data_IF_472688506299
#
_entry.id   IF_472688506299
#
_cell.length_a   1.000
_cell.length_b   1.000
_cell.length_c   1.000
_cell.angle_alpha   90.00
_cell.angle_beta   90.00
_cell.angle_gamma   90.00
#
_symmetry.space_group_name_H-M   'P 1'
#
loop_
_entity.id
_entity.type
_entity.pdbx_description
1 polymer ?
#
# COMPACT_ATOMS: atom_id res chain seq x y z
N UNK A 1 1.35 25.32 9.88
CA UNK A 1 2.70 24.89 9.57
C UNK A 1 2.96 25.82 7.71
N UNK A 2 3.86 26.22 8.00
CA UNK A 2 4.59 27.67 7.09
C UNK A 2 3.80 26.72 5.82
N UNK A 3 3.06 27.03 4.67
CA UNK A 3 3.13 26.99 3.42
C UNK A 3 3.81 27.33 2.69
N UNK A 4 4.72 26.60 1.66
CA UNK A 4 5.94 27.21 1.02
C UNK A 4 5.64 25.89 -0.27
N UNK A 5 5.33 26.67 -1.71
CA UNK A 5 5.38 26.53 -2.79
C UNK A 5 6.56 26.16 -3.55
N UNK A 6 7.95 26.31 -2.90
CA UNK A 6 8.89 26.08 -3.38
C UNK A 6 9.26 24.62 -3.47
N UNK A 7 9.98 24.42 -4.79
CA UNK A 7 10.11 22.04 -4.59
C UNK A 7 10.84 22.25 -3.54
N UNK A 8 12.07 22.79 -3.52
CA UNK A 8 13.51 22.68 -2.88
C UNK A 8 13.05 22.60 -1.25
N UNK A 9 12.29 23.23 -1.13
CA UNK A 9 11.24 23.48 0.86
C UNK A 9 10.81 22.67 0.93
N UNK A 10 9.66 21.79 -0.07
CA UNK A 10 9.10 21.17 -0.07
C UNK A 10 9.73 19.52 0.49
N UNK A 11 10.44 18.93 -0.32
CA UNK A 11 11.69 18.39 -0.68
C UNK A 11 11.92 18.03 0.63
N UNK A 12 13.03 18.73 0.82
CA UNK A 12 13.57 18.96 2.74
C UNK A 12 12.60 19.10 3.34
N UNK A 13 11.07 19.27 3.83
CA UNK A 13 10.46 19.25 4.53
C UNK A 13 10.14 17.57 4.65
N UNK A 14 9.90 16.81 3.26
CA UNK A 14 9.46 15.33 3.15
C UNK A 14 10.33 14.56 3.88
N UNK A 15 11.68 14.72 2.96
CA UNK A 15 12.70 14.06 3.88
C UNK A 15 12.87 14.45 5.08
N UNK A 16 13.37 15.27 6.12
CA UNK A 16 13.45 15.51 7.27
C UNK A 16 12.56 15.34 8.50
N UNK A 17 11.09 15.07 7.72
CA UNK A 17 9.91 15.02 8.78
C UNK A 17 10.15 14.39 10.06
N UNK A 18 9.63 14.48 11.01
CA UNK A 18 9.56 13.43 12.01
C UNK A 18 9.02 12.18 11.61
N UNK A 19 9.28 11.14 12.47
CA UNK A 19 8.88 9.71 12.38
C UNK A 19 7.16 9.91 12.60
N UNK A 20 6.40 10.20 13.55
CA UNK A 20 4.92 10.26 13.57
C UNK A 20 4.26 10.72 12.36
N UNK A 21 4.89 11.53 12.23
CA UNK A 21 4.77 12.79 10.69
C UNK A 21 4.57 11.66 8.96
N UNK A 22 6.05 11.13 9.20
CA UNK A 22 6.01 9.90 8.39
C UNK A 22 5.48 8.55 8.10
N UNK A 23 4.63 8.58 9.24
CA UNK A 23 3.89 7.00 9.78
C UNK A 23 3.02 7.54 8.96
N UNK A 24 2.02 8.81 9.07
CA UNK A 24 0.57 9.39 8.14
C UNK A 24 0.75 9.98 7.11
N UNK A 25 1.83 9.23 6.31
CA UNK A 25 1.93 9.50 4.74
C UNK A 25 2.27 8.74 4.22
N UNK A 26 1.88 7.20 4.81
CA UNK A 26 2.10 5.93 4.26
C UNK A 26 0.63 5.59 4.13
N UNK A 27 -0.56 6.32 3.55
CA UNK A 27 -1.50 5.86 2.84
C UNK A 27 -1.94 5.32 1.36
N UNK A 28 -3.01 4.46 1.00
CA UNK A 28 -3.45 3.65 0.12
C UNK A 28 -4.92 4.47 0.46
N UNK A 29 -5.39 4.25 -0.95
CA UNK A 29 -7.16 4.34 -1.14
C UNK A 29 -7.65 3.13 -0.48
N UNK A 30 -8.71 3.64 0.31
CA UNK A 30 -9.10 2.27 1.02
C UNK A 30 -11.17 1.73 0.07
N UNK A 31 -11.17 0.46 -0.22
CA UNK A 31 -11.67 0.10 -1.16
C UNK A 31 -12.63 -0.88 -0.06
N UNK A 32 -12.46 -1.01 1.30
CA UNK A 32 -13.39 -1.60 2.33
C UNK A 32 -14.73 -1.42 2.60
N UNK A 33 -15.65 -1.90 2.29
CA UNK A 33 -17.12 -1.50 1.89
C UNK A 33 -17.51 -1.97 3.39
N UNK A 34 -17.02 -1.56 4.57
CA UNK A 34 -17.21 -1.46 6.04
C UNK A 34 -17.15 0.06 6.24
N UNK A 35 -15.98 0.58 4.94
CA UNK A 35 -15.72 2.03 5.09
C UNK A 35 -16.29 2.96 4.04
N UNK A 36 -17.24 2.68 3.66
CA UNK A 36 -17.02 3.31 2.05
C UNK A 36 -16.97 4.87 2.18
N UNK A 37 -16.92 5.41 3.07
CA UNK A 37 -17.12 6.95 3.23
C UNK A 37 -15.48 7.87 3.08
N UNK A 38 -14.81 6.97 3.46
CA UNK A 38 -13.54 6.41 3.93
C UNK A 38 -12.21 6.58 2.56
N UNK A 39 -11.63 7.72 1.90
CA UNK A 39 -11.22 7.69 0.42
C UNK A 39 -9.89 7.37 1.11
N UNK A 40 -9.11 7.33 2.01
CA UNK A 40 -8.04 6.48 2.36
C UNK A 40 -8.15 6.14 3.91
N UNK A 41 -7.06 5.09 3.69
CA UNK A 41 -6.46 4.87 5.00
C UNK A 41 -4.79 4.53 5.32
N UNK A 42 -4.49 4.82 6.69
CA UNK A 42 -2.70 4.56 6.99
C UNK A 42 -2.85 3.02 7.25
N UNK A 43 -1.89 2.36 5.94
CA UNK A 43 -1.42 1.25 6.01
C UNK A 43 -0.95 0.40 7.23
N UNK A 44 -1.60 -0.55 7.55
CA UNK A 44 -0.62 -1.33 9.02
C UNK A 44 -0.19 -2.80 8.35
N UNK A 45 0.85 -3.34 9.26
CA UNK A 45 0.79 -5.10 9.03
C UNK A 45 -0.29 -5.70 9.21
N UNK A 46 -0.98 -6.66 8.46
CA UNK A 46 -2.51 -7.55 8.33
C UNK A 46 -3.14 -6.78 7.45
N UNK A 47 -3.37 -5.82 7.16
CA UNK A 47 -4.26 -5.39 5.78
C UNK A 47 -4.12 -5.88 5.15
N UNK A 48 -5.29 -6.65 4.04
CA UNK A 48 -5.15 -6.78 3.13
C UNK A 48 -5.34 -5.96 1.94
N UNK A 49 -4.66 -6.13 1.15
CA UNK A 49 -4.19 -5.24 0.08
C UNK A 49 -4.24 -5.64 -1.41
N UNK A 50 -4.38 -4.82 -2.52
CA UNK A 50 -4.39 -5.33 -3.54
C UNK A 50 -3.45 -4.47 -4.19
N UNK A 51 -2.26 -4.37 -5.20
CA UNK A 51 -1.07 -4.14 -5.93
C UNK A 51 -2.11 -3.79 -7.13
N UNK A 52 -2.08 -1.83 -7.37
CA UNK A 52 -2.71 -1.72 -8.46
C UNK A 52 -1.98 -1.35 -9.57
N UNK A 53 -0.59 -1.11 -9.23
CA UNK A 53 0.71 -0.45 -10.01
C UNK A 53 1.85 -1.44 -10.07
N UNK A 54 2.87 -0.77 -11.37
CA UNK A 54 3.99 -1.61 -10.88
C UNK A 54 3.85 -2.98 -11.66
N UNK A 55 4.95 -4.06 -11.82
CA UNK A 55 5.15 -5.11 -12.44
C UNK A 55 3.95 -6.04 -11.38
N UNK A 56 3.63 -6.23 -10.80
CA UNK A 56 2.75 -6.84 -9.80
C UNK A 56 1.65 -6.14 -9.60
N UNK A 57 1.33 -5.46 -10.30
CA UNK A 57 -0.04 -4.41 -10.20
C UNK A 57 -1.04 -5.17 -11.65
N UNK A 58 -2.16 -4.45 -11.97
CA UNK A 58 -2.99 -4.81 -12.75
C UNK A 58 -2.55 -4.14 -14.18
N UNK A 59 -2.16 -5.63 -15.34
CA UNK A 59 -2.40 -6.64 -15.28
C UNK A 59 -2.01 -7.88 -14.88
N UNK A 60 -1.24 -7.90 -13.96
CA UNK A 60 -0.03 -8.78 -13.81
C UNK A 60 0.48 -9.68 -13.06
N UNK A 61 -0.56 -10.37 -12.67
CA UNK A 61 0.06 -11.43 -11.76
C UNK A 61 -0.67 -12.87 -12.30
N UNK A 62 -1.17 -13.11 -13.17
CA UNK A 62 -1.81 -14.67 -13.89
C UNK A 62 -0.88 -14.58 -15.02
N UNK A 63 0.38 -14.36 -15.37
CA UNK A 63 0.94 -14.70 -16.41
C UNK A 63 1.39 -15.61 -17.08
N UNK A 64 0.52 -16.21 -17.58
CA UNK A 64 1.41 -17.42 -18.51
C UNK A 64 2.69 -17.47 -19.17
N UNK A 65 3.97 -18.28 -19.28
CA UNK A 65 4.82 -18.06 -19.73
C UNK A 65 4.91 -17.26 -21.30
N UNK A 66 5.10 -16.25 -21.25
CA UNK A 66 5.36 -15.92 -22.10
C UNK A 66 4.63 -14.30 -22.81
N UNK A 67 3.57 -14.00 -22.11
CA UNK A 67 2.60 -13.04 -21.87
C UNK A 67 2.05 -12.73 -23.49
N UNK A 68 1.93 -11.71 -23.48
CA UNK A 68 0.72 -11.51 -24.36
C UNK A 68 1.08 -11.31 -26.11
N UNK A 69 2.81 -11.18 -26.60
CA UNK A 69 3.35 -11.36 -27.32
C UNK A 69 3.46 -12.52 -27.86
N UNK A 70 3.64 -13.25 -26.69
CA UNK A 70 3.54 -15.24 -27.13
C UNK A 70 2.00 -15.18 -27.35
N UNK A 71 0.84 -14.75 -27.14
CA UNK A 71 -0.29 -14.92 -27.61
C UNK A 71 -1.03 -15.34 -26.30
N UNK A 72 -0.16 -15.27 -24.92
CA UNK A 72 -0.67 -15.47 -23.53
C UNK A 72 -1.88 -14.39 -23.34
N UNK A 73 -2.70 -14.60 -22.66
CA UNK A 73 -3.44 -13.96 -22.21
C UNK A 73 -3.49 -12.30 -21.44
N UNK A 74 -4.16 -11.54 -21.09
CA UNK A 74 -3.42 -10.22 -19.92
C UNK A 74 -4.12 -10.42 -19.16
N UNK A 75 -3.23 -10.50 -17.88
CA UNK A 75 -3.09 -11.15 -16.60
C UNK A 75 -4.73 -10.24 -16.00
N UNK A 76 -5.62 -10.33 -15.16
CA UNK A 76 -7.31 -10.15 -14.71
C UNK A 76 -6.71 -9.05 -13.59
N UNK A 77 -5.93 -9.42 -13.03
CA UNK A 77 -6.20 -8.51 -11.56
C UNK A 77 -4.01 -8.44 -10.91
N UNK A 78 -4.02 -7.63 -10.44
CA UNK A 78 -2.70 -7.31 -9.43
C UNK A 78 -2.80 -8.23 -8.20
N UNK A 79 -1.89 -8.01 -7.85
CA UNK A 79 -1.70 -9.44 -6.41
C UNK A 79 -2.25 -8.89 -5.36
N UNK A 80 -3.57 -9.38 -4.97
CA UNK A 80 -4.14 -9.21 -3.99
C UNK A 80 -3.45 -10.05 -2.54
N UNK A 81 -3.06 -9.67 -1.48
CA UNK A 81 -2.28 -10.45 -0.39
C UNK A 81 -1.95 -9.40 1.31
N UNK A 82 -1.53 -10.04 1.63
CA UNK A 82 -1.60 -9.38 3.30
C UNK A 82 -0.24 -8.32 3.35
N UNK A 83 -0.05 -7.31 4.06
CA UNK A 83 1.03 -6.66 4.87
C UNK A 83 1.73 -7.23 5.31
N UNK A 84 2.78 -7.93 5.04
CA UNK A 84 4.12 -8.10 6.07
C UNK A 84 4.48 -7.21 6.97
N UNK A 85 5.78 -5.90 6.23
CA UNK A 85 6.16 -5.11 7.16
C UNK A 85 6.15 -3.83 6.26
N UNK A 86 6.00 -3.02 7.56
CA UNK A 86 6.01 -1.34 7.23
C UNK A 86 7.07 -1.10 7.40
N UNK A 87 8.05 -0.08 6.61
CA UNK A 87 9.19 0.62 6.92
C UNK A 87 8.64 2.12 6.71
N UNK A 88 8.49 2.59 7.74
CA UNK A 88 8.02 3.89 8.26
C UNK A 88 9.22 5.23 7.56
N UNK A 89 10.48 5.19 7.99
CA UNK A 89 11.47 6.05 7.29
C UNK A 89 11.50 5.76 5.67
N UNK A 90 11.33 5.08 5.11
CA UNK A 90 11.37 5.06 3.29
C UNK A 90 9.72 5.06 3.21
N UNK A 91 8.71 5.15 4.14
CA UNK A 91 7.29 5.04 3.28
C UNK A 91 7.55 3.62 2.08
N UNK A 92 7.73 2.70 2.50
CA UNK A 92 7.71 1.61 1.71
C UNK A 92 6.91 0.41 2.70
N UNK A 93 6.02 -0.65 1.73
CA UNK A 93 5.55 -1.52 2.26
C UNK A 93 6.06 -3.24 1.74
N UNK A 94 5.87 -3.72 2.58
CA UNK A 94 6.29 -5.52 1.81
C UNK A 94 5.03 -5.93 2.35
N UNK A 95 4.46 -6.52 0.61
CA UNK A 95 3.25 -7.41 0.29
C UNK A 95 3.56 -8.96 0.74
N UNK A 96 2.47 -9.83 0.78
CA UNK A 96 3.39 -10.96 0.48
C UNK A 96 3.02 -11.30 -1.07
N UNK A 97 3.50 -12.63 -1.91
CA UNK A 97 3.74 -12.54 -2.30
C UNK A 97 4.15 -12.16 -3.93
N UNK A 98 4.55 -10.97 -3.06
CA UNK A 98 5.29 -9.57 -4.01
C UNK A 98 6.97 -9.91 -3.35
N UNK A 99 7.92 -10.84 -4.05
CA UNK A 99 9.27 -10.86 -4.08
C UNK A 99 9.79 -11.20 -5.64
N UNK A 100 11.26 -11.11 -5.23
CA UNK A 100 12.09 -12.06 -6.57
C UNK A 100 13.22 -13.20 -5.56
N UNK A 101 13.58 -13.99 -6.70
CA UNK A 101 14.46 -14.60 -6.23
C UNK A 101 16.02 -13.94 -6.03
N UNK A 102 16.63 -14.35 -5.25
CA UNK A 102 18.03 -13.75 -5.26
C UNK A 102 19.22 -15.13 -5.85
N UNK A 103 20.51 -14.99 -6.48
CA UNK A 103 21.46 -15.74 -7.24
C UNK A 103 21.34 -16.94 -5.65
N UNK A 104 21.06 -17.13 -4.90
CA UNK A 104 21.19 -17.97 -3.80
C UNK A 104 19.61 -18.90 -3.46
N UNK A 105 18.89 -18.53 -4.32
CA UNK A 105 17.60 -19.04 -4.49
C UNK A 105 16.65 -18.67 -3.38
N UNK A 106 17.05 -17.54 -2.64
CA UNK A 106 16.12 -17.30 -1.24
C UNK A 106 15.34 -15.83 -2.18
N UNK A 107 14.02 -16.13 -1.29
CA UNK A 107 12.98 -15.09 -1.80
C UNK A 107 13.31 -13.69 -0.72
N UNK A 108 13.18 -12.67 -1.46
CA UNK A 108 13.39 -11.08 -0.69
C UNK A 108 12.23 -10.59 -1.30
N UNK A 109 11.57 -10.25 0.12
CA UNK A 109 10.40 -9.17 -0.39
C UNK A 109 10.74 -8.12 -1.40
N UNK A 110 9.93 -7.30 -2.06
CA UNK A 110 10.21 -6.41 -3.14
C UNK A 110 9.50 -4.97 -2.51
N UNK A 111 10.11 -4.13 -2.12
CA UNK A 111 9.18 -2.57 -1.66
C UNK A 111 8.84 -1.82 -2.31
N UNK A 112 7.28 -1.83 -1.62
CA UNK A 112 6.02 -1.28 -3.07
C UNK A 112 6.38 0.20 -2.08
N UNK A 113 5.94 1.16 -2.52
CA UNK A 113 4.99 2.51 -2.24
C UNK A 113 3.92 2.29 -1.73
N UNK A 114 3.36 2.64 -0.93
CA UNK A 114 1.45 2.66 -0.22
C UNK A 114 0.56 3.40 -1.29
N UNK A 115 1.23 4.13 -2.02
CA UNK A 115 0.47 4.80 -3.25
C UNK A 115 0.00 3.73 -4.09
N UNK A 116 0.91 3.12 -4.89
CA UNK A 116 0.74 1.79 -5.89
C UNK A 116 -0.20 0.89 -5.15
N UNK A 117 -0.81 0.90 -3.75
CA UNK A 117 -1.83 -0.11 -3.37
C UNK A 117 -2.92 0.09 -3.08
N UNK A 118 -4.10 -0.73 -3.45
CA UNK A 118 -5.35 -0.39 -2.46
C UNK A 118 -5.82 -1.10 -1.50
N UNK A 119 -6.08 -0.33 -0.10
CA UNK A 119 -7.04 -1.41 0.82
C UNK A 119 -7.95 -2.22 0.42
N UNK A 120 -7.92 -3.87 0.56
CA UNK A 120 -9.19 -3.96 0.34
C UNK A 120 -10.15 -4.32 1.50
N UNK A 121 -9.67 -5.02 2.33
CA UNK A 121 -9.68 -4.92 3.78
C UNK A 121 -8.79 -4.86 4.77
N UNK A 122 -9.62 -4.27 5.68
CA UNK A 122 -8.90 -3.27 6.75
C UNK A 122 -8.53 -4.48 8.18
N UNK A 123 -7.39 -4.49 8.84
CA UNK A 123 -7.19 -5.67 9.82
C UNK A 123 -7.90 -5.09 11.14
N UNK A 124 -8.75 -5.92 11.69
CA UNK A 124 -9.29 -5.93 13.11
C UNK A 124 -8.68 -5.79 13.87
N UNK A 125 -7.07 -6.30 14.46
CA UNK A 125 -6.62 -6.27 15.15
C UNK A 125 -6.29 -5.34 16.33
N UNK A 126 -6.58 -3.91 15.59
CA UNK A 126 -6.36 -2.76 16.41
C UNK A 126 -8.00 -2.11 16.92
N UNK A 127 -8.57 -2.37 17.95
CA UNK A 127 -9.89 -1.73 17.99
C UNK A 127 -9.69 -0.13 18.22
N UNK A 128 -8.80 0.41 18.72
CA UNK A 128 -8.29 2.02 19.05
C UNK A 128 -8.45 2.46 17.14
N UNK A 129 -7.84 2.06 16.35
CA UNK A 129 -7.96 1.93 15.02
C UNK A 129 -9.23 1.90 14.51
N UNK A 130 -9.74 0.92 14.58
CA UNK A 130 -11.58 0.91 13.98
C UNK A 130 -12.46 1.69 14.56
N UNK A 131 -12.34 2.53 15.50
CA UNK A 131 -12.89 3.59 16.39
C UNK A 131 -12.76 4.89 15.40
N UNK A 132 -11.86 4.79 15.54
CA UNK A 132 -11.24 6.10 14.56
C UNK A 132 -11.58 5.85 12.86
N UNK A 133 -11.48 4.91 12.76
CA UNK A 133 -11.94 5.20 11.59
C UNK A 133 -13.94 5.28 10.71
N UNK A 134 -14.34 4.43 12.11
CA UNK A 134 -15.66 4.84 11.97
C UNK A 134 -15.95 6.13 12.51
N UNK A 135 -15.77 6.12 13.17
CA UNK A 135 -15.88 8.00 13.64
C UNK A 135 -15.36 9.10 12.53
N UNK A 136 -14.44 8.62 10.95
CA UNK A 136 -14.56 9.28 10.37
C UNK A 136 -15.01 8.61 8.82
N UNK A 137 -15.66 7.59 9.10
CA UNK A 137 -16.85 7.07 8.45
C UNK A 137 -18.40 7.71 8.30
N UNK A 138 -18.39 8.67 9.28
CA UNK A 138 -19.65 9.29 9.62
C UNK A 138 -20.17 8.49 11.08
N UNK A 139 -19.97 7.47 11.61
CA UNK A 139 -20.47 7.44 13.29
C UNK A 139 -20.26 8.24 13.91
N UNK A 140 -21.77 8.90 13.84
CA UNK A 140 -21.87 10.13 15.03
C UNK A 140 -22.53 9.47 16.63
N UNK A 141 -20.87 8.99 17.22
CA UNK A 141 -21.08 8.48 18.18
C UNK A 141 -20.13 8.83 19.03
#
# INVERSE_FOLDING_TARGET
>A
MMSSTKPNKQRKNAANAPTHIKRKRIRARCLDPAFPNVRNVTIRVGDDVTVHRGDWGNPGHDKDEGGKRLGGTRGKEGIEAKVIAVDIKTGRIFVEGVSHSTAESKAEGIPLHASNVIVTKIDDGDVVRLKKLEERNGGDE
#
